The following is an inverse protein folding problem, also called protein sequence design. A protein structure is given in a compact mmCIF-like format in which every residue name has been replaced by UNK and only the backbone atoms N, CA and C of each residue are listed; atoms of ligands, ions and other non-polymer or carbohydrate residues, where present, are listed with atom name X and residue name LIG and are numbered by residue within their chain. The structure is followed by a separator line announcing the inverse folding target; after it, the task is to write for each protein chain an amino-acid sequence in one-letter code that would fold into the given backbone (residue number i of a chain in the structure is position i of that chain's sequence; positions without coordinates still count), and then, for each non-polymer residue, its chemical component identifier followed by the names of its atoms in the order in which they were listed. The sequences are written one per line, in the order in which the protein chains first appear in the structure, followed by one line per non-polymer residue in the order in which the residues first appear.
data_IF_124884611073
#
_entry.id   IF_124884611073
#
_cell.length_a   1.000
_cell.length_b   1.000
_cell.length_c   1.000
_cell.angle_alpha   90.00
_cell.angle_beta   90.00
_cell.angle_gamma   90.00
#
_symmetry.space_group_name_H-M   'P 1'
#
loop_
_entity.id
_entity.type
_entity.pdbx_description
1 polymer ?
#
# COMPACT_ATOMS: atom_id res chain seq x y z
N UNK A 1 -19.34 37.24 -93.74
CA UNK A 1 -18.30 37.27 -93.15
C UNK A 1 -18.46 36.88 -91.82
N UNK A 2 -17.65 36.17 -91.32
CA UNK A 2 -17.25 35.70 -90.10
C UNK A 2 -15.88 36.36 -89.59
N UNK A 3 -15.67 37.18 -88.91
CA UNK A 3 -14.90 37.92 -87.63
C UNK A 3 -14.57 36.68 -86.65
N UNK A 4 -13.65 35.82 -86.96
CA UNK A 4 -12.89 35.71 -85.95
C UNK A 4 -12.13 36.10 -84.65
N UNK A 5 -12.76 36.54 -83.64
CA UNK A 5 -11.81 37.29 -82.76
C UNK A 5 -11.12 36.36 -81.60
N UNK A 6 -9.92 36.68 -82.41
CA UNK A 6 -8.80 35.77 -81.71
C UNK A 6 -8.64 36.35 -79.91
N UNK A 7 -9.29 35.65 -78.99
CA UNK A 7 -9.12 35.73 -77.70
C UNK A 7 -7.76 35.54 -76.80
N UNK A 8 -6.64 36.88 -76.94
CA UNK A 8 -5.72 36.60 -76.14
C UNK A 8 -6.22 35.99 -74.51
N UNK A 9 -5.58 34.88 -74.58
CA UNK A 9 -5.62 34.38 -72.97
C UNK A 9 -3.93 34.95 -72.54
N UNK A 10 -4.24 35.57 -71.22
CA UNK A 10 -3.12 36.43 -70.39
C UNK A 10 -2.43 35.36 -69.15
N UNK A 11 -1.54 34.82 -69.44
CA UNK A 11 -0.56 33.53 -68.59
C UNK A 11 -0.60 34.31 -67.17
N UNK A 12 -1.08 34.22 -66.20
CA UNK A 12 -0.33 34.88 -65.15
C UNK A 12 0.59 34.25 -64.38
N UNK A 13 2.16 34.90 -64.20
CA UNK A 13 2.78 34.07 -63.16
C UNK A 13 3.01 34.84 -62.56
N UNK A 14 4.10 34.19 -61.71
CA UNK A 14 4.76 34.54 -60.39
C UNK A 14 6.38 34.10 -60.76
N UNK A 15 6.70 35.24 -59.25
CA UNK A 15 8.34 35.08 -59.00
C UNK A 15 8.77 34.44 -58.20
N UNK A 16 9.54 34.01 -58.72
CA UNK A 16 9.91 32.70 -57.44
C UNK A 16 10.68 32.98 -56.59
N UNK A 17 10.36 33.20 -55.56
CA UNK A 17 11.52 33.23 -53.36
C UNK A 17 12.48 32.59 -53.64
N UNK A 18 13.12 31.35 -54.11
CA UNK A 18 14.24 31.33 -54.66
C UNK A 18 14.92 31.45 -55.50
N UNK A 19 15.68 32.63 -55.25
CA UNK A 19 16.65 33.25 -56.27
C UNK A 19 18.09 32.76 -56.01
N UNK A 20 18.84 32.96 -57.52
CA UNK A 20 20.19 32.80 -57.52
C UNK A 20 21.22 33.28 -57.52
N UNK A 21 21.86 34.10 -56.41
CA UNK A 21 22.07 35.86 -56.56
C UNK A 21 24.17 35.55 -57.02
N UNK A 22 24.61 35.94 -58.58
CA UNK A 22 25.97 35.76 -58.54
C UNK A 22 26.70 36.34 -57.66
N UNK A 23 27.91 35.56 -57.00
CA UNK A 23 28.86 36.13 -56.70
C UNK A 23 30.67 36.39 -57.68
N UNK A 24 30.85 38.31 -57.73
CA UNK A 24 31.52 38.49 -58.86
C UNK A 24 32.83 38.92 -58.67
N UNK A 25 33.88 38.61 -58.89
CA UNK A 25 35.17 39.11 -58.56
C UNK A 25 35.86 40.66 -58.18
N UNK A 26 35.20 41.48 -58.35
CA UNK A 26 34.99 43.26 -58.45
C UNK A 26 33.90 44.02 -58.21
N UNK A 27 33.42 44.85 -57.69
CA UNK A 27 32.50 46.12 -57.68
C UNK A 27 32.00 46.34 -59.05
N UNK A 28 31.10 45.68 -59.44
CA UNK A 28 30.31 45.84 -60.83
C UNK A 28 30.02 44.77 -61.80
N UNK A 29 28.96 45.49 -62.67
CA UNK A 29 28.67 44.59 -63.23
C UNK A 29 29.41 43.83 -64.58
N UNK A 30 31.13 44.16 -64.91
CA UNK A 30 31.59 44.05 -65.62
C UNK A 30 32.64 42.61 -65.37
N UNK A 31 32.58 42.82 -64.10
CA UNK A 31 33.53 41.87 -63.24
C UNK A 31 32.99 40.39 -63.43
N UNK A 32 34.10 39.75 -63.70
CA UNK A 32 33.45 37.96 -63.91
C UNK A 32 32.88 38.01 -62.65
N UNK A 33 32.14 36.85 -63.06
CA UNK A 33 31.19 36.11 -62.18
C UNK A 33 32.11 34.90 -61.74
N UNK A 34 32.54 34.43 -60.54
CA UNK A 34 33.27 33.44 -59.59
C UNK A 34 32.64 32.69 -58.71
N UNK A 35 31.27 33.27 -58.61
CA UNK A 35 30.62 31.83 -58.45
C UNK A 35 29.01 32.09 -59.02
N UNK A 36 28.39 30.90 -59.54
CA UNK A 36 27.08 30.94 -60.34
C UNK A 36 25.73 31.38 -59.98
N UNK A 37 25.63 30.94 -58.38
CA UNK A 37 24.53 31.56 -57.66
C UNK A 37 24.61 31.05 -56.01
N UNK A 38 24.68 32.12 -55.40
CA UNK A 38 24.21 32.02 -53.97
C UNK A 38 22.67 31.79 -53.54
N UNK A 39 22.20 30.95 -53.14
CA UNK A 39 20.79 30.73 -52.67
C UNK A 39 20.42 31.77 -51.86
N UNK A 40 19.16 32.58 -52.40
CA UNK A 40 18.33 33.13 -51.21
C UNK A 40 18.28 32.54 -49.93
N UNK A 41 18.50 33.63 -48.61
CA UNK A 41 18.55 33.48 -47.23
C UNK A 41 19.87 32.59 -46.86
N UNK A 42 20.27 32.09 -47.36
CA UNK A 42 22.44 32.05 -47.06
C UNK A 42 22.93 32.75 -46.63
N UNK A 43 23.08 33.16 -45.06
CA UNK A 43 24.25 33.76 -44.54
C UNK A 43 25.32 33.80 -45.24
N UNK A 44 25.62 35.43 -44.73
CA UNK A 44 26.90 36.05 -45.82
C UNK A 44 27.56 36.61 -44.40
N UNK A 45 28.73 36.91 -44.43
CA UNK A 45 29.70 37.92 -43.89
C UNK A 45 29.75 39.20 -44.69
N UNK A 46 29.72 40.30 -44.43
CA UNK A 46 29.83 41.42 -45.46
C UNK A 46 31.43 42.19 -44.97
N UNK A 47 32.26 42.25 -45.42
CA UNK A 47 33.99 43.00 -45.38
C UNK A 47 33.87 44.27 -45.26
N UNK A 48 32.90 45.26 -46.96
CA UNK A 48 33.26 46.24 -46.97
C UNK A 48 31.92 46.56 -47.91
N UNK A 49 31.61 47.92 -48.03
CA UNK A 49 30.65 48.05 -49.17
C UNK A 49 31.65 48.74 -50.48
N UNK A 50 31.41 49.11 -51.45
CA UNK A 50 31.96 50.10 -52.40
C UNK A 50 31.55 51.60 -52.44
N UNK A 51 32.57 52.06 -52.69
CA UNK A 51 32.44 53.46 -52.85
C UNK A 51 30.95 53.86 -52.90
N UNK A 52 29.98 53.86 -53.88
CA UNK A 52 29.00 54.28 -54.61
C UNK A 52 27.93 53.39 -53.53
N UNK A 53 27.98 52.45 -52.66
CA UNK A 53 27.06 52.25 -51.71
C UNK A 53 26.62 50.66 -52.48
N UNK A 54 26.31 50.29 -53.93
CA UNK A 54 25.85 49.35 -54.59
C UNK A 54 25.96 48.35 -54.29
N UNK A 55 27.33 47.94 -53.96
CA UNK A 55 28.01 46.71 -54.29
C UNK A 55 28.70 46.70 -53.04
N UNK A 56 28.46 45.52 -52.36
CA UNK A 56 29.39 44.73 -50.97
C UNK A 56 30.41 43.48 -51.44
N UNK A 57 31.88 43.69 -50.65
CA UNK A 57 32.35 42.67 -50.88
C UNK A 57 31.81 41.43 -49.40
N UNK A 58 31.71 40.26 -49.67
CA UNK A 58 30.87 39.03 -48.87
C UNK A 58 32.12 37.80 -48.64
N UNK A 59 32.08 37.29 -47.80
CA UNK A 59 32.90 35.93 -47.42
C UNK A 59 31.37 34.94 -47.08
N UNK A 60 31.43 34.06 -48.05
CA UNK A 60 30.92 32.96 -47.69
C UNK A 60 30.93 31.68 -45.95
N UNK A 61 30.51 31.20 -45.77
CA UNK A 61 30.68 30.40 -44.53
C UNK A 61 31.61 29.46 -44.97
N UNK A 62 31.90 28.83 -46.13
CA UNK A 62 33.04 27.75 -46.93
C UNK A 62 34.04 28.53 -47.29
N UNK A 63 34.66 29.85 -47.35
CA UNK A 63 35.37 30.72 -47.45
C UNK A 63 35.68 31.60 -48.66
N UNK A 64 34.72 31.23 -49.85
CA UNK A 64 34.36 32.26 -51.02
C UNK A 64 34.12 33.60 -51.07
N UNK A 65 35.23 35.02 -50.58
CA UNK A 65 34.82 35.89 -50.89
C UNK A 65 34.53 36.30 -52.41
N UNK A 66 33.80 37.32 -52.61
CA UNK A 66 33.45 38.46 -53.90
C UNK A 66 32.80 38.99 -53.56
N UNK A 67 32.10 40.10 -54.49
CA UNK A 67 31.14 40.81 -54.23
C UNK A 67 29.87 40.50 -55.17
N UNK A 68 28.85 41.50 -54.22
CA UNK A 68 27.11 40.72 -54.46
C UNK A 68 26.84 42.57 -54.42
N UNK A 69 25.32 42.72 -54.98
CA UNK A 69 25.07 44.39 -55.09
C UNK A 69 24.24 44.12 -53.46
N UNK A 70 24.22 44.96 -53.12
CA UNK A 70 23.85 45.36 -51.93
C UNK A 70 22.05 45.57 -51.61
N UNK A 71 21.06 45.74 -52.75
CA UNK A 71 19.95 45.24 -52.64
C UNK A 71 19.76 43.76 -52.51
N UNK A 72 20.36 42.67 -52.52
CA UNK A 72 19.71 41.47 -52.13
C UNK A 72 20.65 40.88 -50.42
N UNK A 73 21.22 42.25 -50.05
CA UNK A 73 21.28 41.68 -48.43
C UNK A 73 20.41 42.55 -47.78
N UNK A 74 19.63 41.73 -46.75
CA UNK A 74 18.89 41.75 -45.81
C UNK A 74 19.78 42.20 -44.42
N UNK A 75 19.90 43.16 -43.56
CA UNK A 75 19.82 42.89 -41.86
C UNK A 75 19.66 41.63 -41.36
N UNK A 76 17.61 41.16 -41.42
CA UNK A 76 17.01 40.42 -40.67
C UNK A 76 17.26 38.92 -41.45
N UNK A 77 16.76 38.17 -40.92
CA UNK A 77 16.90 36.91 -41.19
C UNK A 77 15.50 36.95 -42.61
N UNK A 78 15.39 36.30 -43.56
CA UNK A 78 14.30 36.31 -44.86
C UNK A 78 13.39 35.41 -43.50
N UNK A 79 12.09 35.82 -43.94
CA UNK A 79 11.10 35.69 -44.01
C UNK A 79 10.46 34.02 -43.86
N UNK A 80 11.26 33.23 -45.39
CA UNK A 80 11.01 31.73 -45.15
C UNK A 80 11.54 31.30 -43.91
N UNK A 81 13.31 31.63 -43.50
CA UNK A 81 13.79 30.56 -43.34
C UNK A 81 13.16 31.34 -41.42
N UNK A 82 12.26 32.31 -40.76
CA UNK A 82 11.88 33.08 -40.02
C UNK A 82 10.53 31.76 -39.82
N UNK A 83 9.61 31.19 -40.72
CA UNK A 83 8.91 30.77 -40.50
C UNK A 83 9.17 29.50 -41.15
N UNK A 84 9.92 28.95 -41.38
CA UNK A 84 10.47 27.07 -41.11
C UNK A 84 10.95 27.23 -39.62
N UNK A 85 11.74 27.96 -39.22
CA UNK A 85 11.76 27.83 -38.03
C UNK A 85 10.82 28.32 -36.76
N UNK A 86 9.58 28.87 -37.40
CA UNK A 86 8.69 28.94 -36.40
C UNK A 86 7.82 27.41 -36.28
N UNK A 87 7.66 27.12 -37.37
CA UNK A 87 6.96 25.85 -38.16
C UNK A 87 7.83 24.84 -36.90
N UNK A 88 9.26 24.57 -37.02
CA UNK A 88 9.48 23.90 -36.37
C UNK A 88 9.36 23.64 -34.70
N UNK A 89 9.26 25.36 -34.46
CA UNK A 89 9.46 25.65 -33.06
C UNK A 89 8.16 25.01 -32.23
N UNK A 90 6.73 25.44 -33.44
CA UNK A 90 5.08 24.89 -33.32
C UNK A 90 4.97 23.31 -33.24
N UNK A 91 6.19 22.60 -34.02
CA UNK A 91 5.77 21.08 -34.13
C UNK A 91 6.60 20.63 -32.65
N UNK A 92 7.77 21.11 -32.26
CA UNK A 92 8.24 20.61 -31.02
C UNK A 92 7.34 21.26 -29.50
N UNK A 93 6.82 22.18 -30.20
CA UNK A 93 5.73 22.36 -28.69
C UNK A 93 4.47 21.35 -28.66
N UNK A 94 4.00 21.40 -30.02
CA UNK A 94 2.63 20.44 -29.72
C UNK A 94 3.49 19.19 -29.31
N UNK A 95 4.46 18.48 -29.82
CA UNK A 95 4.90 17.45 -29.59
C UNK A 95 5.33 17.33 -27.74
N UNK A 96 5.66 18.60 -27.16
CA UNK A 96 6.23 18.53 -25.65
C UNK A 96 4.82 18.78 -25.04
N UNK A 97 3.68 19.59 -25.48
CA UNK A 97 2.86 19.47 -25.19
C UNK A 97 1.65 18.49 -25.01
N UNK A 98 1.76 17.31 -26.48
CA UNK A 98 0.97 15.64 -26.04
C UNK A 98 2.17 14.83 -24.78
N UNK A 99 3.25 14.84 -25.28
CA UNK A 99 4.28 13.93 -23.93
C UNK A 99 3.61 14.34 -22.27
N UNK A 100 3.89 15.83 -22.17
CA UNK A 100 3.31 16.54 -20.93
C UNK A 100 2.32 15.94 -20.33
N UNK A 101 0.96 16.10 -21.40
CA UNK A 101 -0.64 15.81 -21.49
C UNK A 101 -0.30 14.45 -21.16
N UNK A 102 -0.02 13.41 -21.51
CA UNK A 102 0.75 12.19 -21.19
C UNK A 102 0.83 11.70 -19.90
N UNK A 103 2.11 12.19 -19.33
CA UNK A 103 2.64 11.96 -18.50
C UNK A 103 1.81 13.02 -17.50
N UNK A 104 1.30 14.22 -17.95
CA UNK A 104 0.26 14.28 -15.99
C UNK A 104 -1.24 13.21 -16.20
N UNK A 105 -1.46 12.55 -17.06
CA UNK A 105 -2.39 11.44 -16.77
C UNK A 105 -1.87 10.35 -15.97
N UNK A 106 -0.79 9.59 -17.32
CA UNK A 106 0.07 8.55 -16.40
C UNK A 106 0.19 8.74 -14.47
N UNK A 107 0.78 10.48 -14.36
CA UNK A 107 1.23 10.72 -12.48
C UNK A 107 -0.19 10.48 -11.74
N UNK A 108 -1.59 11.31 -12.47
CA UNK A 108 -3.01 11.01 -11.96
C UNK A 108 -3.19 9.39 -11.58
N UNK A 109 -2.81 9.00 -12.31
CA UNK A 109 -3.31 7.57 -12.18
C UNK A 109 -2.07 6.93 -11.16
N UNK A 110 -1.16 6.81 -11.32
CA UNK A 110 -0.01 6.56 -10.27
C UNK A 110 -0.15 6.79 -8.21
N UNK A 111 -1.02 8.49 -8.94
CA UNK A 111 -1.45 8.86 -7.67
C UNK A 111 -2.54 8.30 -7.33
N UNK A 112 -3.73 7.90 -7.82
CA UNK A 112 -4.99 7.48 -7.32
C UNK A 112 -4.30 6.35 -7.08
N UNK A 113 -3.79 5.32 -7.83
CA UNK A 113 -3.31 3.73 -6.79
C UNK A 113 -2.64 3.89 -5.94
N UNK A 114 -1.58 5.15 -5.22
CA UNK A 114 -0.41 4.91 -4.43
C UNK A 114 -1.97 5.78 -2.87
N UNK A 115 -2.84 6.02 -3.65
CA UNK A 115 -3.83 6.96 -2.58
C UNK A 115 -4.42 5.32 -2.34
N UNK A 116 -5.02 4.46 -3.36
CA UNK A 116 -5.65 3.17 -2.39
C UNK A 116 -4.88 2.08 -1.60
N UNK A 117 -3.51 2.15 -2.25
CA UNK A 117 -2.35 1.29 -1.65
C UNK A 117 -2.24 2.02 -0.43
N UNK A 118 -2.24 3.10 -0.35
CA UNK A 118 -2.14 3.28 1.38
C UNK A 118 -3.24 3.64 2.57
N UNK A 119 -4.71 2.93 1.81
CA UNK A 119 -5.91 3.48 2.27
C UNK A 119 -5.77 1.48 2.84
N UNK A 120 -5.56 0.82 2.07
CA UNK A 120 -5.67 -0.72 2.00
C UNK A 120 -4.51 -1.15 3.12
N UNK A 121 -3.27 -0.38 2.82
CA UNK A 121 -2.44 -0.41 4.10
C UNK A 121 -2.62 -0.24 5.51
N UNK A 122 -3.29 0.67 6.08
CA UNK A 122 -3.40 1.67 6.85
C UNK A 122 -4.94 0.63 7.67
N UNK A 123 -5.63 -0.22 6.72
CA UNK A 123 -6.43 -1.26 7.33
C UNK A 123 -6.39 -2.40 7.68
N UNK A 124 -4.70 -3.21 6.79
CA UNK A 124 -4.31 -3.83 7.18
C UNK A 124 -3.45 -3.44 8.49
N UNK A 125 -2.92 -2.53 8.68
CA UNK A 125 -2.43 -2.56 10.19
C UNK A 125 -3.41 -2.38 11.48
N UNK A 126 -4.53 -1.48 11.17
CA UNK A 126 -5.45 -1.53 11.95
C UNK A 126 -6.03 -3.58 12.39
N UNK A 127 -6.43 -3.93 11.07
CA UNK A 127 -6.74 -5.12 11.71
C UNK A 127 -5.92 -5.94 12.32
N UNK A 128 -4.60 -6.29 11.94
CA UNK A 128 -3.14 -6.74 12.54
C UNK A 128 -3.19 -6.53 14.37
N UNK A 129 -3.44 -5.19 14.27
CA UNK A 129 -3.50 -4.55 15.82
C UNK A 129 -4.40 -4.61 16.61
N UNK A 130 -5.65 -4.92 15.92
CA UNK A 130 -6.68 -5.47 16.95
C UNK A 130 -6.62 -6.92 16.89
N UNK A 131 -5.86 -8.04 16.14
CA UNK A 131 -5.32 -8.98 16.30
C UNK A 131 -4.72 -9.60 17.67
N UNK A 132 -3.67 -8.44 17.81
CA UNK A 132 -2.57 -8.48 18.46
C UNK A 132 -3.21 -8.33 19.57
N UNK A 133 -4.21 -7.14 20.07
CA UNK A 133 -4.84 -6.83 21.12
C UNK A 133 -5.75 -8.00 21.65
N UNK A 134 -6.24 -8.52 20.69
CA UNK A 134 -7.09 -10.01 21.01
C UNK A 134 -6.42 -10.93 21.67
N UNK A 135 -5.10 -11.40 20.56
CA UNK A 135 -4.03 -12.17 21.45
C UNK A 135 -3.54 -12.46 22.52
N UNK A 136 -3.36 -10.57 22.98
CA UNK A 136 -2.95 -10.62 24.41
C UNK A 136 -4.18 -10.75 25.01
N UNK A 137 -5.21 -10.35 25.13
CA UNK A 137 -6.32 -10.62 26.10
C UNK A 137 -6.90 -11.97 26.41
N UNK A 138 -6.30 -12.98 25.06
CA UNK A 138 -6.30 -14.49 25.10
C UNK A 138 -5.42 -14.81 25.94
N UNK A 139 -4.46 -14.67 25.92
CA UNK A 139 -3.06 -14.94 26.23
C UNK A 139 -3.62 -14.72 27.74
N UNK A 140 -4.09 -13.22 28.67
CA UNK A 140 -3.64 -12.97 29.73
C UNK A 140 -4.92 -14.10 30.28
N UNK A 141 -6.17 -14.11 29.48
CA UNK A 141 -7.07 -14.92 30.09
C UNK A 141 -6.53 -16.33 30.37
N UNK A 142 -5.85 -17.17 29.54
CA UNK A 142 -5.33 -18.39 29.16
C UNK A 142 -4.40 -18.77 30.39
N UNK A 143 -3.83 -17.60 30.99
CA UNK A 143 -2.67 -17.94 32.63
C UNK A 143 -3.54 -17.83 33.45
N UNK A 144 -4.70 -16.76 33.65
CA UNK A 144 -5.82 -17.06 34.41
C UNK A 144 -6.30 -17.98 34.95
N UNK A 145 -6.88 -18.84 33.60
CA UNK A 145 -7.33 -19.99 33.24
C UNK A 145 -6.69 -21.09 34.37
N UNK A 146 -5.27 -21.59 33.78
CA UNK A 146 -4.23 -22.24 34.79
C UNK A 146 -3.88 -22.35 35.85
N UNK A 147 -4.46 -20.68 36.56
CA UNK A 147 -4.26 -20.52 37.69
C UNK A 147 -5.47 -21.17 38.85
N UNK A 148 -6.58 -20.63 37.93
CA UNK A 148 -8.20 -21.09 38.47
C UNK A 148 -8.53 -23.21 38.18
N UNK A 149 -7.79 -23.37 37.24
CA UNK A 149 -7.88 -24.67 37.56
C UNK A 149 -6.92 -25.79 37.96
N UNK A 150 -5.49 -24.84 38.51
CA UNK A 150 -5.04 -25.31 39.75
C UNK A 150 -5.33 -25.39 41.31
N UNK A 151 -6.11 -24.31 41.37
CA UNK A 151 -6.84 -24.02 43.12
C UNK A 151 -7.81 -24.69 42.65
N UNK A 152 -8.81 -25.07 41.93
CA UNK A 152 -9.62 -26.22 41.96
C UNK A 152 -9.45 -27.57 42.38
N UNK A 153 -8.34 -27.64 41.43
CA UNK A 153 -7.57 -29.10 41.48
C UNK A 153 -7.72 -29.10 43.35
N UNK A 154 -6.45 -28.12 43.14
CA UNK A 154 -6.55 -28.20 45.01
C UNK A 154 -7.62 -28.16 45.96
N UNK A 155 -8.82 -27.55 45.46
CA UNK A 155 -9.54 -27.53 45.85
C UNK A 155 -10.67 -29.02 46.13
N UNK A 156 -10.63 -29.61 45.13
CA UNK A 156 -10.89 -30.61 44.71
C UNK A 156 -10.89 -32.55 45.60
N UNK A 157 -9.24 -31.51 45.80
CA UNK A 157 -8.30 -32.80 46.80
C UNK A 157 -8.57 -32.53 48.40
N UNK A 158 -8.67 -31.56 48.35
CA UNK A 158 -8.79 -31.17 50.27
C UNK A 158 -10.66 -31.30 50.47
N UNK A 159 -11.53 -31.06 49.87
CA UNK A 159 -12.65 -31.56 49.86
C UNK A 159 -12.68 -33.23 49.91
N UNK A 160 -12.23 -33.98 48.94
CA UNK A 160 -11.53 -35.00 49.15
C UNK A 160 -11.58 -35.51 50.01
N UNK A 161 -10.40 -34.87 50.61
CA UNK A 161 -9.69 -35.41 52.11
C UNK A 161 -10.55 -35.03 53.09
N UNK A 162 -11.62 -34.04 53.03
CA UNK A 162 -12.20 -33.97 54.12
C UNK A 162 -13.34 -34.78 54.37
N UNK A 163 -14.04 -35.28 53.06
CA UNK A 163 -14.87 -36.56 53.35
C UNK A 163 -14.17 -37.53 53.41
N UNK A 164 -12.88 -38.27 53.19
CA UNK A 164 -12.27 -39.26 54.12
C UNK A 164 -12.24 -39.53 55.17
N UNK A 165 -12.21 -38.36 55.85
CA UNK A 165 -11.50 -37.94 56.98
C UNK A 165 -13.09 -38.15 58.14
N UNK A 166 -13.76 -37.16 57.87
CA UNK A 166 -15.63 -37.17 58.25
C UNK A 166 -15.92 -38.78 58.01
N UNK A 167 -15.41 -39.61 57.03
CA UNK A 167 -16.47 -41.01 56.96
C UNK A 167 -15.30 -41.81 57.78
N UNK A 168 -13.89 -41.68 57.97
CA UNK A 168 -13.44 -42.28 58.87
C UNK A 168 -13.64 -42.24 60.51
N UNK A 169 -14.56 -41.34 60.51
CA UNK A 169 -14.72 -40.06 62.32
C UNK A 169 -16.50 -41.14 61.84
N UNK A 170 -17.34 -40.90 61.16
CA UNK A 170 -18.28 -41.64 61.29
C UNK A 170 -18.16 -43.14 61.44
N UNK A 171 -17.57 -43.95 60.74
CA UNK A 171 -16.94 -44.90 60.64
C UNK A 171 -16.84 -45.19 62.40
N UNK A 172 -15.54 -45.02 62.71
CA UNK A 172 -15.01 -45.23 64.28
C UNK A 172 -16.26 -44.48 64.94
N UNK A 173 -16.91 -43.85 65.16
CA UNK A 173 -18.62 -43.27 66.12
C UNK A 173 -19.25 -44.52 65.79
N UNK A 174 -19.67 -45.35 64.32
CA UNK A 174 -20.45 -46.17 64.62
C UNK A 174 -19.72 -47.64 64.84
N UNK A 175 -18.35 -47.58 64.74
CA UNK A 175 -17.72 -48.61 65.49
C UNK A 175 -17.62 -48.57 67.23
N UNK A 176 -17.63 -47.59 67.81
CA UNK A 176 -17.74 -47.24 69.47
C UNK A 176 -19.19 -47.82 69.68
N UNK A 177 -19.96 -47.11 69.17
CA UNK A 177 -21.68 -47.80 69.35
C UNK A 177 -21.82 -48.84 69.52
N UNK A 178 -21.37 -49.30 68.10
CA UNK A 178 -21.87 -50.79 68.15
C UNK A 178 -20.78 -51.68 69.30
N UNK A 179 -19.95 -51.11 69.83
CA UNK A 179 -19.29 -51.99 70.93
C UNK A 179 -19.71 -51.89 71.93
N UNK A 180 -20.09 -50.33 72.39
CA UNK A 180 -21.45 -50.42 73.99
C UNK A 180 -22.78 -51.09 74.41
N UNK A 181 -23.35 -51.07 72.43
CA UNK A 181 -24.44 -52.46 72.36
C UNK A 181 -23.84 -53.46 72.67
N UNK A 182 -22.63 -54.20 72.09
CA UNK A 182 -22.63 -55.19 72.40
C UNK A 182 -22.28 -55.64 73.95
N UNK A 183 -21.46 -54.80 74.37
CA UNK A 183 -21.22 -54.88 75.80
C UNK A 183 -22.44 -55.03 76.87
N UNK A 184 -23.05 -53.87 76.62
CA UNK A 184 -24.63 -53.54 77.21
C UNK A 184 -25.31 -54.65 76.79
N UNK A 185 -25.38 -55.94 75.96
CA UNK A 185 -26.36 -56.79 75.63
C UNK A 185 -25.59 -58.21 76.41
N UNK A 186 -24.08 -58.02 76.35
CA UNK A 186 -23.47 -59.52 76.73
C UNK A 186 -23.77 -59.57 78.24
N UNK A 187 -23.77 -58.43 79.09
CA UNK A 187 -24.31 -57.88 80.25
C UNK A 187 -25.38 -58.54 80.43
N UNK A 188 -26.33 -57.66 79.94
CA UNK A 188 -27.60 -58.06 80.02
C UNK A 188 -27.83 -59.96 79.65
N UNK A 189 -27.62 -60.43 78.68
CA UNK A 189 -27.16 -62.29 78.62
C UNK A 189 -26.51 -62.53 79.95
N UNK A 190 -25.58 -62.42 80.07
CA UNK A 190 -24.70 -62.54 81.54
C UNK A 190 -26.17 -62.37 83.03
N UNK A 191 -26.47 -61.25 83.23
CA UNK A 191 -27.57 -61.03 84.15
C UNK A 191 -28.80 -61.78 84.29
N UNK A 192 -29.26 -62.10 82.95
CA UNK A 192 -30.37 -62.84 82.64
C UNK A 192 -30.11 -64.70 83.10
N UNK A 193 -28.75 -64.94 82.96
CA UNK A 193 -28.27 -66.28 82.76
C UNK A 193 -27.58 -66.82 84.50
N UNK A 194 -27.34 -65.48 85.08
CA UNK A 194 -27.18 -65.70 86.84
C UNK A 194 -28.59 -65.56 86.88
N UNK A 195 -29.71 -64.96 87.18
CA UNK A 195 -30.84 -64.77 87.60
C UNK A 195 -31.66 -66.17 87.07
N UNK A 196 -31.44 -66.71 86.16
CA UNK A 196 -31.67 -68.26 85.92
C UNK A 196 -31.51 -69.30 86.36
N UNK A 197 -30.27 -69.53 87.10
CA UNK A 197 -29.38 -70.26 87.51
C UNK A 197 -29.41 -70.06 89.08
N UNK A 198 -29.71 -68.74 89.54
CA UNK A 198 -29.64 -68.45 91.14
C UNK A 198 -31.19 -68.71 91.93
N UNK A 199 -32.35 -68.23 90.85
CA UNK A 199 -33.36 -67.59 90.98
C UNK A 199 -34.52 -69.50 91.59
N UNK A 200 -33.78 -70.29 90.86
CA UNK A 200 -34.02 -71.80 91.16
C UNK A 200 -33.83 -72.59 92.63
N UNK A 201 -32.90 -71.68 93.11
CA UNK A 201 -32.41 -72.28 94.13
C UNK A 201 -32.17 -71.37 95.76
N UNK A 202 -32.99 -70.58 95.31
CA UNK A 202 -33.60 -69.16 97.00
C UNK A 202 -34.75 -69.39 97.20
N UNK A 203 -35.65 -70.21 95.79
CA UNK A 203 -37.02 -70.06 96.57
C UNK A 203 -37.15 -71.00 97.75
N UNK A 204 -37.95 -70.25 98.78
CA UNK A 204 -38.55 -71.01 99.91
C UNK A 204 -39.53 -71.85 99.80
N UNK A 205 -39.46 -73.20 99.44
CA UNK A 205 -40.91 -73.86 99.83
C UNK A 205 -41.86 -73.31 100.92
N UNK A 206 -42.93 -73.31 100.80
CA UNK A 206 -44.40 -72.65 101.00
C UNK A 206 -44.30 -73.86 102.89
N UNK A 207 -44.72 -73.40 103.88
CA UNK A 207 -45.72 -74.11 104.52
C UNK A 207 -47.14 -73.45 105.07
N UNK A 208 -47.67 -74.50 105.00
CA UNK A 208 -48.77 -74.88 105.15
C UNK A 208 -49.31 -74.56 106.83
N UNK A 209 -49.96 -73.36 107.25
CA UNK A 209 -50.79 -73.87 108.35
C UNK A 209 -51.90 -73.10 108.88
N UNK A 210 -53.08 -74.44 108.89
CA UNK A 210 -54.10 -73.79 109.09
C UNK A 210 -54.57 -73.59 110.90
N UNK A 211 -55.26 -72.54 110.93
CA UNK A 211 -56.51 -72.08 111.71
C UNK A 211 -57.03 -71.06 112.07
N UNK A 212 -58.16 -71.23 112.07
CA UNK A 212 -59.63 -70.11 112.30
C UNK A 212 -59.27 -69.37 114.04
N UNK A 213 -59.62 -68.22 113.98
CA UNK A 213 -60.05 -67.55 114.78
C UNK A 213 -60.54 -66.12 114.55
#
# INVERSE_FOLDING_TARGET
MLLSAAGHAQDVRYVSDKQYIPLRSGAGSDYRIIHRGIPSGTRLTVARTSSDGEWAEITTQRGTTGWIRTQYLMKDMPAQNKLEAAQQQAAQATEKSAALSTELETLKAEREELVTQIDTSGSQLGNVTEELTQLKQISANAVQLDIDNRRLVEESENLRSEVEMLEAEKQRLQDKLQSEDFINGALAVLLGVIITLVVPRVWPKRRKSSSWA
#
